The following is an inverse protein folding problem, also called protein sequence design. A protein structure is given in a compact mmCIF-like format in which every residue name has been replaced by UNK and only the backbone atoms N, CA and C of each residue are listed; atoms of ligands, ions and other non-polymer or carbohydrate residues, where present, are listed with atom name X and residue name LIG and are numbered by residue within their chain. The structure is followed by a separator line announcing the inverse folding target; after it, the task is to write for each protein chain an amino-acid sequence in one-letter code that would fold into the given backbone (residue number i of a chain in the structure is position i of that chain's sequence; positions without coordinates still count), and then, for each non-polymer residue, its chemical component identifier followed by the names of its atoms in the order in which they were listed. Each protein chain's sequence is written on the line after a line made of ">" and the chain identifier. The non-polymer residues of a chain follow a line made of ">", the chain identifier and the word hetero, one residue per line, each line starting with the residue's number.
data_IF_350431796602
#
_entry.id   IF_350431796602
#
_cell.length_a   1.000
_cell.length_b   1.000
_cell.length_c   1.000
_cell.angle_alpha   90.00
_cell.angle_beta   90.00
_cell.angle_gamma   90.00
#
_symmetry.space_group_name_H-M   'P 1'
#
loop_
_entity.id
_entity.type
_entity.pdbx_description
1 polymer ?
#
# COMPACT_ATOMS: atom_id res chain seq x y z
N UNK A 1 18.80 -6.42 -5.50
CA UNK A 1 17.21 -5.75 -5.85
C UNK A 1 16.79 -4.93 -6.82
N UNK A 2 15.43 -4.74 -7.21
CA UNK A 2 14.89 -3.79 -8.11
C UNK A 2 13.77 -2.95 -7.13
N UNK A 3 13.49 -1.68 -7.64
CA UNK A 3 12.44 -1.55 -7.16
C UNK A 3 11.25 -0.68 -7.80
N UNK A 4 10.17 -0.80 -7.39
CA UNK A 4 8.93 -0.08 -7.73
C UNK A 4 8.39 1.04 -6.69
N UNK A 5 8.51 2.21 -7.56
CA UNK A 5 8.28 3.30 -6.29
C UNK A 5 7.01 4.18 -6.88
N UNK A 6 6.42 5.01 -5.86
CA UNK A 6 5.20 5.80 -6.15
C UNK A 6 5.55 7.04 -6.87
N UNK A 7 4.51 7.86 -7.96
CA UNK A 7 5.21 8.87 -8.02
C UNK A 7 4.23 9.85 -7.39
N UNK A 8 4.47 11.12 -6.42
CA UNK A 8 3.91 11.87 -6.13
C UNK A 8 3.52 13.03 -6.96
N UNK A 9 4.02 13.25 -8.22
CA UNK A 9 4.26 13.98 -9.21
C UNK A 9 4.96 15.29 -8.92
N UNK A 10 5.45 15.57 -7.88
CA UNK A 10 6.07 16.72 -7.61
C UNK A 10 7.21 16.91 -8.77
N UNK A 11 8.13 18.23 -8.83
CA UNK A 11 8.74 18.72 -9.67
C UNK A 11 10.15 17.89 -9.00
N UNK A 12 11.41 17.67 -9.88
CA UNK A 12 12.36 17.30 -9.35
C UNK A 12 12.37 15.99 -8.81
N UNK A 13 11.20 15.63 -8.52
CA UNK A 13 11.49 13.89 -7.72
C UNK A 13 11.63 12.92 -8.39
N UNK A 14 11.71 12.99 -9.90
CA UNK A 14 11.93 11.60 -10.70
C UNK A 14 13.23 11.91 -10.83
N UNK A 15 14.32 12.96 -10.83
CA UNK A 15 15.82 13.65 -10.96
C UNK A 15 16.21 13.12 -10.02
N UNK A 16 15.62 12.97 -8.46
CA UNK A 16 16.29 12.44 -7.20
C UNK A 16 16.67 11.22 -7.40
N UNK A 17 15.53 10.46 -8.04
CA UNK A 17 15.56 8.61 -8.19
C UNK A 17 17.11 8.12 -8.32
N UNK A 18 17.20 7.12 -7.38
CA UNK A 18 18.81 6.81 -8.09
C UNK A 18 18.35 5.70 -9.04
N UNK A 19 19.55 6.14 -9.91
CA UNK A 19 19.25 5.49 -11.62
C UNK A 19 19.53 3.89 -11.71
N UNK A 20 19.47 2.97 -11.85
CA UNK A 20 19.99 1.49 -11.90
C UNK A 20 18.87 0.63 -10.89
N UNK A 21 18.67 1.35 -9.69
CA UNK A 21 18.24 0.64 -8.40
C UNK A 21 16.37 0.40 -8.64
N UNK A 22 15.55 1.84 -9.56
CA UNK A 22 14.40 1.49 -9.46
C UNK A 22 13.83 1.19 -11.03
N UNK A 23 13.08 0.50 -11.03
CA UNK A 23 12.63 -0.96 -12.30
C UNK A 23 11.57 0.09 -12.79
N UNK A 24 10.44 0.41 -11.77
CA UNK A 24 9.29 1.47 -12.06
C UNK A 24 8.80 2.16 -11.56
N UNK A 25 8.24 3.53 -11.74
CA UNK A 25 7.36 4.56 -11.06
C UNK A 25 5.52 4.24 -11.21
N UNK A 26 5.26 3.87 -10.42
CA UNK A 26 3.78 3.40 -10.13
C UNK A 26 2.57 4.84 -9.69
N UNK A 27 1.23 4.95 -10.69
CA UNK A 27 0.80 5.81 -10.05
C UNK A 27 -0.65 5.91 -10.87
N UNK A 28 -1.80 6.77 -10.47
CA UNK A 28 -2.78 6.97 -11.24
C UNK A 28 -3.35 8.59 -11.57
N UNK A 29 -4.41 8.49 -12.20
CA UNK A 29 -5.10 9.69 -11.94
C UNK A 29 -5.61 9.56 -10.85
N UNK A 30 -6.58 10.76 -10.02
CA UNK A 30 -7.13 10.58 -8.80
C UNK A 30 -8.82 10.50 -8.76
N UNK A 31 -8.79 10.33 -9.88
CA UNK A 31 -10.17 9.72 -9.98
C UNK A 31 -10.65 8.84 -11.55
N UNK A 32 -10.68 7.49 -11.99
CA UNK A 32 -10.93 7.48 -12.77
C UNK A 32 -12.34 6.29 -12.81
N UNK A 33 -12.51 5.44 -13.91
CA UNK A 33 -13.89 4.60 -13.97
C UNK A 33 -13.79 3.29 -13.31
N UNK A 34 -12.60 2.46 -12.79
CA UNK A 34 -11.97 1.50 -12.60
C UNK A 34 -11.95 1.66 -10.98
N UNK A 35 -11.25 2.81 -10.61
CA UNK A 35 -10.73 3.31 -9.01
C UNK A 35 -9.76 2.76 -8.49
N UNK A 36 -9.18 2.18 -7.42
CA UNK A 36 -7.43 1.83 -7.13
C UNK A 36 -8.22 1.56 -5.36
N UNK A 37 -6.90 1.36 -4.69
CA UNK A 37 -6.79 0.80 -3.51
C UNK A 37 -6.48 2.12 -2.71
N UNK A 38 -6.75 3.36 -2.95
CA UNK A 38 -6.44 4.93 -2.34
C UNK A 38 -7.66 5.77 -2.60
N UNK A 39 -8.56 6.07 -1.46
CA UNK A 39 -9.64 7.13 -1.85
C UNK A 39 -8.97 8.45 -2.62
N UNK A 40 -9.70 9.32 -3.40
CA UNK A 40 -9.29 9.69 -3.97
C UNK A 40 -8.29 11.51 -3.49
N UNK A 41 -9.24 11.62 -2.43
CA UNK A 41 -8.52 12.87 -1.80
C UNK A 41 -7.43 12.21 -0.92
N UNK A 42 -6.73 11.14 -1.07
CA UNK A 42 -5.47 10.98 -0.27
C UNK A 42 -4.34 11.10 -1.41
N UNK A 43 -4.57 11.16 -2.68
CA UNK A 43 -3.70 11.13 -4.11
C UNK A 43 -3.32 12.47 -4.63
N UNK A 44 -1.88 12.40 -4.97
CA UNK A 44 -2.12 13.87 -5.36
C UNK A 44 -2.38 14.02 -6.83
N UNK A 45 -2.91 15.21 -6.95
CA UNK A 45 -3.86 15.93 -7.53
C UNK A 45 -2.82 15.91 -9.29
N UNK A 46 -3.53 15.19 -10.62
CA UNK A 46 -2.89 15.21 -11.95
C UNK A 46 -4.01 15.21 -13.01
N UNK A 47 -3.88 16.19 -13.69
CA UNK A 47 -4.78 16.24 -14.91
C UNK A 47 -3.57 14.75 -16.23
N UNK A 48 -4.93 14.57 -17.27
CA UNK A 48 -4.53 13.60 -17.83
C UNK A 48 -3.38 14.23 -18.72
N UNK A 49 -3.66 15.70 -19.17
CA UNK A 49 -2.18 15.85 -19.90
C UNK A 49 -0.71 16.30 -18.93
N UNK A 50 -0.93 16.48 -17.43
CA UNK A 50 -0.02 16.10 -16.81
C UNK A 50 0.71 15.18 -16.59
N UNK A 51 -0.27 13.99 -16.31
CA UNK A 51 -0.04 12.57 -16.49
C UNK A 51 0.84 12.14 -17.88
N UNK A 52 0.33 12.46 -18.81
CA UNK A 52 0.83 12.69 -20.47
C UNK A 52 2.57 13.07 -20.16
N UNK A 53 2.42 14.05 -19.90
CA UNK A 53 3.51 14.71 -19.74
C UNK A 53 4.79 14.26 -18.48
N UNK A 54 4.59 13.92 -17.46
CA UNK A 54 4.91 12.65 -16.48
C UNK A 54 5.73 11.78 -16.90
N UNK A 55 4.74 11.32 -17.76
CA UNK A 55 5.05 9.54 -18.25
C UNK A 55 6.58 9.57 -19.51
N UNK A 56 6.28 10.79 -20.42
CA UNK A 56 7.47 10.86 -21.06
C UNK A 56 8.36 11.61 -20.57
N UNK A 57 8.59 12.18 -19.15
CA UNK A 57 9.56 12.15 -18.29
C UNK A 57 10.23 11.16 -17.78
N UNK A 58 9.57 10.57 -17.58
CA UNK A 58 9.82 9.14 -16.74
C UNK A 58 10.68 8.37 -17.81
N UNK A 59 10.14 8.56 -18.96
CA UNK A 59 11.14 7.83 -20.23
C UNK A 59 12.24 8.30 -20.55
N UNK A 60 12.50 9.38 -20.61
CA UNK A 60 13.31 10.25 -20.86
C UNK A 60 15.10 10.05 -19.61
N UNK A 61 14.28 9.51 -18.80
CA UNK A 61 15.05 9.10 -17.85
C UNK A 61 15.43 7.24 -17.65
N UNK A 62 14.69 6.80 -18.80
CA UNK A 62 15.00 5.35 -18.68
C UNK A 62 14.01 4.38 -18.18
N UNK A 63 12.98 4.74 -17.47
CA UNK A 63 12.62 4.41 -16.23
C UNK A 63 10.85 3.94 -16.85
N UNK A 64 10.09 3.11 -16.46
CA UNK A 64 9.21 2.62 -16.91
C UNK A 64 7.89 3.20 -16.01
N UNK A 65 6.83 3.49 -16.59
CA UNK A 65 5.25 3.80 -16.14
C UNK A 65 4.37 2.57 -15.74
N UNK A 66 3.85 2.65 -14.70
CA UNK A 66 2.80 1.40 -14.27
C UNK A 66 1.78 2.28 -13.58
N UNK A 67 0.79 2.44 -14.53
CA UNK A 67 -0.89 2.71 -14.19
C UNK A 67 -1.69 1.98 -13.73
N UNK A 68 -2.28 2.29 -12.06
CA UNK A 68 -3.22 1.64 -11.31
C UNK A 68 -4.32 1.55 -11.74
N UNK A 69 -4.82 0.22 -11.96
CA UNK A 69 -6.31 -0.20 -12.02
C UNK A 69 -6.68 -0.89 -11.20
N UNK A 70 -6.20 -0.58 -9.88
CA UNK A 70 -6.30 -2.14 -8.87
C UNK A 70 -7.47 -2.10 -8.01
N UNK A 71 -8.22 -1.54 -8.44
CA UNK A 71 -9.43 -1.85 -7.17
C UNK A 71 -10.31 -2.77 -7.24
N UNK A 72 -10.40 -3.46 -6.17
CA UNK A 72 -10.55 -4.57 -5.62
C UNK A 72 -12.20 -5.32 -6.14
N UNK A 73 -12.67 -4.24 -6.43
CA UNK A 73 -14.59 -4.70 -6.75
C UNK A 73 -14.77 -3.47 -8.04
N UNK A 74 -15.52 -3.26 -9.03
CA UNK A 74 -15.79 -2.65 -9.72
C UNK A 74 -17.77 -2.17 -9.56
N UNK A 75 -18.15 -2.66 -8.73
CA UNK A 75 -19.41 -2.91 -8.20
C UNK A 75 -20.36 -3.67 -9.79
N UNK A 76 -19.99 -4.54 -10.65
CA UNK A 76 -20.53 -5.10 -11.53
C UNK A 76 -20.32 -3.80 -12.82
N UNK A 77 -19.33 -2.67 -12.79
CA UNK A 77 -19.73 -2.12 -13.67
C UNK A 77 -19.33 -2.15 -15.07
N UNK A 78 -18.08 -3.50 -14.86
CA UNK A 78 -17.57 -4.03 -15.87
C UNK A 78 -18.37 -5.29 -16.76
N UNK A 79 -19.62 -5.07 -16.31
CA UNK A 79 -20.64 -6.03 -16.96
C UNK A 79 -21.64 -5.25 -17.90
N UNK A 80 -21.92 -3.70 -17.43
CA UNK A 80 -22.76 -3.06 -18.09
C UNK A 80 -22.12 -2.28 -19.61
N UNK A 81 -22.75 -2.28 -20.58
CA UNK A 81 -22.22 -1.77 -21.91
C UNK A 81 -21.03 -0.33 -21.24
N UNK A 82 -22.23 0.52 -20.53
CA UNK A 82 -21.39 1.79 -20.12
C UNK A 82 -19.72 1.77 -19.52
N UNK A 83 -20.02 1.02 -18.93
CA UNK A 83 -18.44 0.79 -17.58
C UNK A 83 -17.51 -0.13 -19.32
N UNK A 84 -18.00 -0.60 -19.94
CA UNK A 84 -17.39 -1.49 -20.45
C UNK A 84 -16.63 -0.60 -21.60
N UNK A 85 -17.50 0.17 -21.77
CA UNK A 85 -17.01 1.55 -22.88
C UNK A 85 -16.13 2.43 -22.37
N UNK A 86 -16.26 2.87 -21.04
CA UNK A 86 -15.66 3.75 -20.32
C UNK A 86 -13.88 2.91 -20.16
N UNK A 87 -13.99 1.80 -19.56
CA UNK A 87 -12.94 0.69 -19.33
C UNK A 87 -12.26 0.58 -20.51
N UNK A 88 -12.26 0.59 -21.88
CA UNK A 88 -11.89 0.64 -23.23
C UNK A 88 -11.33 1.78 -23.24
N UNK A 89 -12.01 3.18 -23.23
CA UNK A 89 -11.85 4.60 -23.38
C UNK A 89 -10.51 4.62 -22.56
N UNK A 90 -10.36 4.35 -21.57
CA UNK A 90 -9.34 4.45 -20.16
C UNK A 90 -7.87 3.87 -20.58
N UNK A 91 -8.19 2.48 -21.03
CA UNK A 91 -6.86 1.68 -21.52
C UNK A 91 -6.92 1.80 -23.43
N UNK A 92 -7.47 2.69 -24.11
CA UNK A 92 -7.08 3.23 -25.08
C UNK A 92 -6.15 4.49 -25.33
N UNK A 93 -6.62 5.54 -23.94
CA UNK A 93 -5.76 6.91 -23.28
C UNK A 93 -4.50 6.37 -22.65
N UNK A 94 -4.23 5.13 -21.96
CA UNK A 94 -2.86 4.93 -21.19
C UNK A 94 -2.07 4.11 -22.31
N UNK A 95 -2.89 3.54 -23.05
CA UNK A 95 -1.96 3.25 -24.74
C UNK A 95 -1.13 3.99 -25.36
N UNK A 96 -2.26 4.99 -25.93
CA UNK A 96 -2.21 6.99 -26.58
C UNK A 96 -0.95 7.48 -25.85
N UNK A 97 -0.59 7.28 -24.34
CA UNK A 97 0.20 8.19 -23.72
C UNK A 97 1.58 7.24 -23.31
N UNK A 98 1.89 5.81 -23.99
CA UNK A 98 2.62 4.86 -23.49
C UNK A 98 2.62 4.37 -22.03
N UNK A 99 1.98 4.11 -21.55
CA UNK A 99 1.97 3.53 -20.02
C UNK A 99 2.52 2.01 -20.57
N UNK A 100 3.72 1.64 -19.88
CA UNK A 100 4.45 0.30 -20.11
C UNK A 100 3.54 -1.09 -19.48
N UNK A 101 2.98 -0.77 -18.58
CA UNK A 101 1.99 -1.59 -17.40
C UNK A 101 0.78 -1.07 -17.23
N UNK A 102 0.14 -2.02 -16.75
CA UNK A 102 -1.41 -1.45 -16.08
C UNK A 102 -1.50 -2.88 -14.72
N UNK A 103 -1.56 -2.20 -13.43
CA UNK A 103 -1.93 -3.16 -12.42
C UNK A 103 -3.20 -3.33 -11.94
N UNK A 104 -3.67 -4.63 -12.45
CA UNK A 104 -4.99 -4.87 -11.91
C UNK A 104 -5.32 -5.85 -10.64
N UNK A 105 -6.80 -6.09 -10.21
CA UNK A 105 -6.56 -6.66 -9.24
C UNK A 105 -8.22 -8.02 -9.17
N UNK A 106 -8.62 -7.44 -10.56
CA UNK A 106 -9.86 -8.69 -11.03
C UNK A 106 -9.64 -9.16 -12.61
N UNK A 107 -9.73 -10.48 -12.08
CA UNK A 107 -9.36 -11.01 -13.31
C UNK A 107 -10.26 -10.74 -15.00
N UNK A 108 -11.32 -10.49 -15.00
CA UNK A 108 -11.94 -9.70 -15.81
C UNK A 108 -10.95 -8.63 -16.93
N UNK A 109 -10.42 -7.48 -15.83
CA UNK A 109 -9.61 -6.59 -16.70
C UNK A 109 -8.39 -7.36 -16.98
N UNK A 110 -7.76 -8.11 -16.51
CA UNK A 110 -6.75 -9.25 -16.77
C UNK A 110 -6.93 -9.56 -18.11
N UNK A 111 -8.03 -10.42 -18.52
CA UNK A 111 -8.74 -10.92 -19.82
C UNK A 111 -8.84 -9.99 -20.91
N UNK A 112 -9.27 -8.90 -20.72
CA UNK A 112 -9.88 -7.75 -21.12
C UNK A 112 -8.51 -7.47 -21.92
N UNK A 113 -7.06 -6.94 -21.12
CA UNK A 113 -5.81 -6.58 -21.29
C UNK A 113 -5.32 -6.67 -22.18
N UNK A 114 -4.93 -8.36 -22.12
CA UNK A 114 -4.23 -9.33 -22.69
C UNK A 114 -5.31 -9.69 -23.79
N UNK A 115 -6.27 -9.63 -24.37
CA UNK A 115 -7.08 -10.26 -25.15
C UNK A 115 -6.86 -9.33 -26.44
N UNK A 116 -7.01 -7.23 -26.33
CA UNK A 116 -6.92 -6.41 -26.60
C UNK A 116 -5.79 -5.52 -26.45
N UNK A 117 -5.14 -5.30 -25.54
CA UNK A 117 -4.27 -4.43 -25.29
C UNK A 117 -2.94 -4.88 -24.97
N UNK A 118 -2.38 -6.13 -25.95
CA UNK A 118 -1.27 -7.17 -25.51
C UNK A 118 0.27 -5.86 -25.31
N UNK A 119 0.04 -4.75 -25.85
CA UNK A 119 1.36 -3.89 -25.43
C UNK A 119 1.77 -3.47 -24.21
N UNK A 120 0.48 -3.44 -23.08
CA UNK A 120 0.73 -3.27 -22.10
C UNK A 120 0.77 -4.56 -21.13
N UNK A 121 2.11 -4.58 -20.09
CA UNK A 121 2.28 -5.83 -19.35
C UNK A 121 1.36 -5.43 -18.41
N UNK A 122 0.90 -7.31 -17.90
CA UNK A 122 -0.08 -7.13 -17.19
C UNK A 122 0.33 -7.11 -15.52
N UNK A 123 0.40 -6.58 -14.72
CA UNK A 123 1.06 -6.54 -13.14
C UNK A 123 -0.35 -7.05 -12.58
N UNK A 124 0.11 -7.65 -11.67
CA UNK A 124 -1.15 -8.17 -10.66
C UNK A 124 -0.95 -7.48 -9.09
N UNK A 125 -1.96 -6.92 -8.48
CA UNK A 125 -1.95 -6.21 -7.97
C UNK A 125 -2.17 -7.07 -6.19
N UNK A 126 -1.36 -6.30 -4.71
CA UNK A 126 -1.67 -7.39 -4.13
C UNK A 126 -3.21 -7.60 -3.29
N UNK A 127 -4.13 -6.69 -3.90
CA UNK A 127 -5.69 -6.94 -4.02
C UNK A 127 -6.43 -7.62 -4.35
N UNK A 128 -5.38 -8.60 -4.86
CA UNK A 128 -6.10 -9.73 -5.88
C UNK A 128 -5.53 -11.43 -4.81
N UNK A 129 -5.08 -10.85 -3.74
CA UNK A 129 -5.30 -11.67 -2.52
C UNK A 129 -4.60 -13.10 -3.10
N UNK A 130 -3.54 -13.19 -3.43
CA UNK A 130 -2.89 -14.15 -3.88
C UNK A 130 -1.68 -14.63 -3.02
N UNK A 131 -1.65 -15.96 -2.28
CA UNK A 131 -1.56 -16.36 -1.40
C UNK A 131 -1.30 -18.33 -1.17
N UNK A 132 -0.98 -18.20 -2.13
CA UNK A 132 -0.88 -19.90 -2.61
C UNK A 132 -0.07 -19.92 -3.79
N UNK A 133 0.22 -21.25 -4.70
CA UNK A 133 1.19 -21.25 -5.46
C UNK A 133 -0.32 -21.60 -6.54
N UNK A 134 -1.23 -22.55 -6.17
CA UNK A 134 -2.19 -22.57 -6.92
C UNK A 134 -3.27 -21.31 -7.55
N UNK A 135 -3.45 -19.78 -6.74
CA UNK A 135 -3.30 -18.57 -6.92
C UNK A 135 -2.69 -18.23 -8.25
N UNK A 136 -1.35 -18.21 -8.07
CA UNK A 136 -0.55 -17.80 -8.66
C UNK A 136 -0.34 -18.59 -9.79
N UNK A 137 -0.77 -19.61 -10.24
CA UNK A 137 -0.98 -20.17 -11.66
C UNK A 137 -1.50 -19.45 -12.06
N UNK A 138 -2.66 -19.80 -11.60
CA UNK A 138 -4.33 -19.21 -12.16
C UNK A 138 -3.83 -17.41 -12.64
N UNK A 139 -2.69 -16.70 -12.36
CA UNK A 139 -2.93 -15.60 -12.72
C UNK A 139 -1.54 -15.66 -14.03
N UNK A 140 -0.91 -16.21 -13.69
CA UNK A 140 0.67 -17.03 -14.68
C UNK A 140 -0.47 -17.36 -15.68
N UNK A 141 -1.37 -17.93 -16.08
CA UNK A 141 -1.87 -18.56 -16.55
C UNK A 141 -2.84 -17.27 -17.36
N UNK A 142 -3.52 -16.57 -17.09
CA UNK A 142 -4.07 -15.41 -17.38
C UNK A 142 -2.89 -14.54 -18.05
N UNK A 143 -2.05 -14.62 -18.16
CA UNK A 143 -0.99 -13.63 -18.97
C UNK A 143 -0.06 -12.83 -18.01
N UNK A 144 -0.13 -12.71 -16.45
CA UNK A 144 0.63 -12.18 -15.83
C UNK A 144 2.26 -11.81 -16.06
N UNK A 145 2.50 -10.67 -16.22
CA UNK A 145 4.05 -10.37 -16.60
C UNK A 145 4.62 -10.33 -14.75
N UNK A 146 3.69 -9.97 -13.93
CA UNK A 146 4.62 -10.12 -12.49
C UNK A 146 3.12 -9.92 -11.46
N UNK A 147 2.98 -10.62 -10.54
CA UNK A 147 2.41 -10.63 -9.45
C UNK A 147 3.23 -10.11 -8.04
N UNK A 148 2.21 -9.21 -7.54
CA UNK A 148 2.42 -8.69 -6.36
C UNK A 148 1.44 -9.34 -5.33
N UNK A 149 2.31 -10.05 -4.13
CA UNK A 149 1.70 -11.02 -3.61
C UNK A 149 0.67 -10.18 -2.13
N UNK A 150 0.36 -10.77 -1.32
CA UNK A 150 -1.06 -10.72 -0.30
C UNK A 150 0.43 -10.19 0.50
N UNK A 151 0.06 -9.58 1.27
CA UNK A 151 1.38 -9.54 2.44
C UNK A 151 1.19 -9.40 3.41
N UNK A 152 -0.27 -10.05 3.98
CA UNK A 152 -0.74 -9.97 5.35
C UNK A 152 -0.27 -11.36 5.55
N UNK A 153 -0.40 -12.56 4.79
CA UNK A 153 -0.44 -13.71 4.87
C UNK A 153 1.19 -14.26 4.77
N UNK A 154 1.48 -13.28 3.48
CA UNK A 154 2.70 -14.11 2.69
C UNK A 154 4.43 -13.38 3.19
N UNK A 155 4.31 -12.25 3.44
CA UNK A 155 5.75 -11.62 3.42
C UNK A 155 6.39 -12.22 4.77
N UNK A 156 5.73 -13.41 5.48
CA UNK A 156 6.71 -13.86 6.46
C UNK A 156 6.39 -15.37 6.43
N UNK A 157 6.19 -16.14 5.49
CA UNK A 157 6.03 -17.23 5.21
C UNK A 157 6.67 -18.17 4.05
N UNK A 158 8.55 -18.04 4.45
CA UNK A 158 9.27 -18.52 3.39
C UNK A 158 8.84 -19.94 2.55
N UNK A 159 8.16 -20.48 3.22
CA UNK A 159 8.02 -22.15 2.54
C UNK A 159 6.66 -21.14 1.71
N UNK A 160 5.71 -20.74 1.55
CA UNK A 160 5.16 -20.56 0.66
C UNK A 160 5.65 -19.43 -0.60
N UNK A 161 6.85 -18.65 0.04
CA UNK A 161 7.34 -17.56 -1.03
C UNK A 161 7.97 -18.81 -1.81
N UNK A 162 8.79 -19.40 -1.30
CA UNK A 162 9.41 -20.50 -2.14
C UNK A 162 9.19 -21.10 -2.99
N UNK A 163 7.86 -21.67 -2.63
CA UNK A 163 6.65 -23.05 -3.27
C UNK A 163 6.11 -22.09 -4.58
N UNK A 164 6.15 -20.99 -4.47
CA UNK A 164 5.04 -19.83 -5.24
C UNK A 164 5.92 -19.76 -6.55
N UNK A 165 7.97 -19.00 -5.87
CA UNK A 165 9.09 -18.70 -6.66
C UNK A 165 9.09 -20.62 -7.58
N UNK A 166 9.15 -21.59 -7.13
CA UNK A 166 9.41 -23.02 -7.30
C UNK A 166 8.48 -22.94 -8.66
N UNK A 167 7.39 -22.85 -8.69
CA UNK A 167 5.94 -23.16 -9.39
C UNK A 167 5.68 -21.92 -10.50
N UNK A 168 6.94 -20.66 -10.74
CA UNK A 168 5.88 -19.83 -11.73
C UNK A 168 7.26 -19.10 -12.48
N UNK A 169 6.97 -18.13 -12.79
CA UNK A 169 8.32 -17.87 -14.13
C UNK A 169 7.83 -16.22 -13.81
N UNK A 170 6.41 -16.02 -14.09
CA UNK A 170 6.53 -14.14 -14.13
C UNK A 170 7.17 -13.56 -12.99
N UNK A 171 7.26 -12.86 -12.79
CA UNK A 171 7.92 -11.60 -11.39
C UNK A 171 7.38 -11.30 -10.36
N UNK A 172 8.00 -11.55 -9.03
CA UNK A 172 7.28 -11.46 -8.10
C UNK A 172 7.78 -10.19 -7.34
N UNK A 173 7.03 -9.63 -6.81
CA UNK A 173 7.14 -8.35 -5.94
C UNK A 173 6.12 -8.12 -4.51
N UNK A 174 6.78 -7.96 -3.46
CA UNK A 174 6.27 -8.03 -2.33
C UNK A 174 6.41 -6.11 -2.43
N UNK A 175 4.73 -5.80 -1.40
CA UNK A 175 5.61 -4.68 -0.72
C UNK A 175 5.96 -4.66 0.83
N UNK A 176 6.90 -3.52 0.76
CA UNK A 176 8.03 -3.63 1.50
C UNK A 176 7.64 -2.76 3.01
N UNK A 177 7.34 -1.83 2.31
CA UNK A 177 6.66 -0.87 3.34
C UNK A 177 5.32 -0.66 4.16
N UNK A 178 4.72 -1.72 3.81
CA UNK A 178 3.29 -1.97 4.52
C UNK A 178 3.14 -2.16 5.80
N UNK A 179 1.86 -2.17 6.58
CA UNK A 179 2.17 -1.78 7.92
C UNK A 179 0.38 -2.57 8.17
N UNK A 180 -0.29 -3.61 7.54
CA UNK A 180 -1.39 -4.41 7.64
C UNK A 180 -0.87 -5.45 9.62
N UNK A 181 -2.04 -5.81 10.08
CA UNK A 181 -2.05 -6.40 10.61
C UNK A 181 -1.59 -7.90 10.30
N UNK A 182 -1.04 -9.10 10.63
CA UNK A 182 -0.90 -10.36 10.42
C UNK A 182 -2.21 -10.82 10.09
N UNK A 183 -2.65 -11.47 9.33
CA UNK A 183 -4.01 -12.26 8.90
C UNK A 183 -4.93 -11.06 8.96
N UNK A 184 -4.61 -9.81 8.62
CA UNK A 184 -5.72 -8.97 9.13
C UNK A 184 -6.76 -8.95 8.54
N UNK A 185 -8.26 -9.59 9.71
CA UNK A 185 -9.46 -9.57 9.71
C UNK A 185 -9.98 -8.74 8.92
N UNK A 186 -9.59 -7.32 9.01
CA UNK A 186 -10.35 -6.01 8.12
C UNK A 186 -9.93 -6.18 6.62
N UNK A 187 -8.98 -6.79 5.90
CA UNK A 187 -8.23 -6.61 4.97
C UNK A 187 -9.17 -6.70 3.61
N UNK A 188 -9.69 -7.42 3.75
CA UNK A 188 -10.71 -7.26 2.24
C UNK A 188 -11.89 -6.25 2.16
N UNK A 189 -12.40 -6.08 3.52
CA UNK A 189 -13.06 -4.89 3.57
C UNK A 189 -12.62 -3.66 2.82
N UNK A 190 -11.87 -3.53 4.35
CA UNK A 190 -11.20 -2.29 4.04
C UNK A 190 -10.13 -1.77 2.48
N UNK A 191 -9.87 -2.87 1.59
CA UNK A 191 -9.98 -2.92 0.37
C UNK A 191 -11.00 -2.55 -0.50
N UNK A 192 -11.76 -2.97 -0.34
CA UNK A 192 -13.05 -2.78 -1.09
C UNK A 192 -14.03 -1.27 -0.87
N UNK A 193 -13.75 -1.27 0.40
CA UNK A 193 -14.18 0.36 1.06
C UNK A 193 -13.21 1.14 -0.01
N UNK A 194 -11.75 1.20 -0.05
CA UNK A 194 -10.86 2.20 -0.89
C UNK A 194 -11.54 2.18 -2.23
N UNK A 195 -11.67 1.20 -2.83
CA UNK A 195 -12.13 0.84 -4.19
C UNK A 195 -13.35 1.42 -4.48
N UNK A 196 -14.23 1.56 -3.59
CA UNK A 196 -15.20 2.60 -4.14
C UNK A 196 -15.37 4.06 -3.79
N UNK A 197 -13.96 4.07 -2.72
CA UNK A 197 -14.20 5.27 -2.31
C UNK A 197 -13.30 6.41 -3.24
N UNK A 198 -12.99 5.66 -4.18
CA UNK A 198 -11.70 6.20 -5.00
C UNK A 198 -12.85 6.59 -6.57
N UNK A 199 -13.80 5.83 -7.02
CA UNK A 199 -14.63 5.97 -7.58
C UNK A 199 -15.69 7.36 -7.63
N UNK A 200 -15.59 8.01 -9.06
CA UNK A 200 -15.65 9.41 -8.71
C UNK A 200 -17.47 9.60 -8.27
N UNK A 201 -18.67 8.81 -7.81
CA UNK A 201 -19.88 8.40 -7.70
C UNK A 201 -19.67 8.04 -5.72
N UNK A 202 -18.90 7.95 -5.22
CA UNK A 202 -19.13 8.04 -3.64
C UNK A 202 -19.15 8.86 -2.77
N UNK A 203 -20.14 9.59 -2.47
CA UNK A 203 -20.54 10.34 -1.48
C UNK A 203 -19.69 9.96 0.42
N UNK A 204 -20.22 8.66 0.41
CA UNK A 204 -20.20 7.79 1.90
C UNK A 204 -19.22 7.30 1.99
N UNK A 205 -18.18 6.94 1.11
CA UNK A 205 -16.36 6.10 0.95
C UNK A 205 -15.35 6.60 2.02
N UNK A 206 -15.84 7.74 2.56
CA UNK A 206 -15.48 8.64 3.93
C UNK A 206 -15.32 8.11 4.93
N UNK A 207 -16.57 7.60 5.13
CA UNK A 207 -16.98 7.18 6.91
C UNK A 207 -16.75 5.81 7.19
N UNK A 208 -16.62 5.01 6.63
CA UNK A 208 -16.37 3.58 6.35
C UNK A 208 -14.71 3.20 6.59
N UNK A 209 -13.92 4.20 6.09
CA UNK A 209 -12.61 4.10 5.78
C UNK A 209 -11.75 4.24 7.38
N UNK A 210 -12.36 5.24 8.03
CA UNK A 210 -12.34 4.91 9.29
C UNK A 210 -12.86 3.70 10.49
N UNK A 211 -13.43 3.77 10.10
CA UNK A 211 -13.62 1.86 10.77
C UNK A 211 -12.62 0.79 10.85
N UNK A 212 -11.77 1.17 9.66
CA UNK A 212 -11.08 0.27 9.77
C UNK A 212 -9.52 0.35 10.29
N UNK A 213 -9.21 1.97 10.15
CA UNK A 213 -8.71 2.32 10.12
C UNK A 213 -8.18 2.60 11.98
N UNK A 214 -9.64 3.22 12.46
CA UNK A 214 -9.38 3.05 14.13
C UNK A 214 -9.25 1.86 14.54
N UNK A 215 -9.75 0.51 14.40
CA UNK A 215 -9.77 -0.57 14.95
C UNK A 215 -8.29 -1.42 14.97
N UNK A 216 -7.82 -0.99 13.59
CA UNK A 216 -6.17 -1.27 13.60
C UNK A 216 -5.81 -1.05 14.78
N UNK A 217 -5.73 0.42 14.59
CA UNK A 217 -4.72 1.43 15.69
C UNK A 217 -5.27 0.82 16.99
N UNK A 218 -6.58 0.83 17.39
CA UNK A 218 -6.72 0.33 18.81
C UNK A 218 -5.94 -1.02 18.97
N UNK A 219 -6.42 -1.75 18.25
CA UNK A 219 -5.58 -3.17 18.36
C UNK A 219 -4.14 -3.40 18.72
N UNK A 220 -3.43 -2.20 18.01
CA UNK A 220 -1.78 -2.13 17.88
C UNK A 220 -1.84 -1.35 19.44
N UNK A 221 -2.38 -0.35 19.94
CA UNK A 221 -2.21 0.16 21.46
C UNK A 221 -2.83 -0.68 22.19
N UNK A 222 -3.77 -1.92 22.13
CA UNK A 222 -3.98 -2.69 23.16
C UNK A 222 -2.87 -3.90 23.27
N UNK A 223 -2.41 -4.21 22.27
CA UNK A 223 -1.27 -5.38 22.21
C UNK A 223 -0.17 -5.23 21.76
N UNK A 224 0.72 -3.76 22.31
CA UNK A 224 1.99 -3.50 21.01
C UNK A 224 2.48 -4.59 20.23
N UNK A 225 2.11 -5.92 20.64
CA UNK A 225 3.19 -6.88 19.62
C UNK A 225 2.44 -7.21 18.23
N UNK A 226 1.59 -6.07 17.86
CA UNK A 226 0.71 -6.09 16.76
C UNK A 226 1.35 -5.02 16.17
N UNK A 227 2.24 -4.41 16.62
CA UNK A 227 3.43 -3.65 15.43
C UNK A 227 4.25 -4.55 15.19
N UNK A 228 4.96 -5.39 15.96
CA UNK A 228 5.60 -6.31 15.14
C UNK A 228 5.47 -7.39 14.39
N UNK A 229 4.09 -7.64 14.71
CA UNK A 229 3.78 -8.93 13.60
C UNK A 229 3.30 -8.66 12.36
N UNK A 230 3.02 -7.15 11.97
CA UNK A 230 2.78 -6.69 10.77
C UNK A 230 3.75 -7.21 10.11
N UNK A 231 2.84 -7.05 8.01
CA UNK A 231 3.43 -7.67 7.02
C UNK A 231 4.44 -6.87 6.60
N UNK A 232 5.26 -5.65 7.29
CA UNK A 232 6.32 -4.90 7.09
C UNK A 232 7.44 -5.91 6.75
N UNK A 233 8.43 -5.47 5.79
CA UNK A 233 9.85 -6.21 5.63
C UNK A 233 11.34 -5.10 6.10
N UNK A 234 11.68 -5.12 7.01
CA UNK A 234 12.87 -4.64 7.40
C UNK A 234 14.04 -4.26 6.77
N UNK A 235 14.24 -3.02 5.82
CA UNK A 235 15.12 -2.73 5.05
C UNK A 235 17.05 -4.10 5.04
N UNK A 236 16.77 -3.99 6.66
CA UNK A 236 18.49 -5.09 6.76
C UNK A 236 18.12 -6.31 6.20
N UNK A 237 16.71 -6.70 6.23
CA UNK A 237 16.42 -8.39 6.16
C UNK A 237 15.81 -8.24 4.61
N UNK A 238 16.15 -7.71 3.58
CA UNK A 238 15.65 -7.05 2.31
C UNK A 238 16.58 -8.48 1.73
N UNK A 239 17.35 -9.04 1.94
CA UNK A 239 18.43 -9.81 1.45
C UNK A 239 17.70 -11.31 1.51
N UNK A 240 16.90 -11.44 2.39
CA UNK A 240 16.22 -13.26 2.80
C UNK A 240 14.79 -13.12 1.47
N UNK A 241 14.47 -12.39 1.17
CA UNK A 241 13.53 -12.43 0.03
C UNK A 241 13.86 -12.48 -0.90
N UNK A 242 15.05 -11.31 -1.26
CA UNK A 242 15.88 -11.78 -2.72
C UNK A 242 16.60 -12.94 -2.75
N UNK A 243 17.10 -13.79 -1.55
CA UNK A 243 17.43 -15.10 -1.85
C UNK A 243 15.66 -16.29 -2.08
N UNK A 244 15.21 -15.90 -1.40
CA UNK A 244 13.40 -16.46 -1.36
C UNK A 244 13.08 -16.45 -2.81
N UNK A 245 13.62 -15.90 -4.00
CA UNK A 245 12.98 -15.55 -5.47
C UNK A 245 12.34 -14.76 -6.08
N UNK A 246 12.09 -13.35 -4.85
CA UNK A 246 11.58 -12.50 -4.81
C UNK A 246 12.71 -11.14 -5.79
N UNK A 247 11.55 -11.11 -7.32
CA UNK A 247 12.28 -10.03 -7.85
C UNK A 247 12.53 -8.38 -7.67
N UNK A 248 11.51 -8.22 -6.85
CA UNK A 248 11.50 -6.83 -6.87
C UNK A 248 10.49 -6.42 -5.50
N UNK A 249 10.70 -5.00 -4.81
CA UNK A 249 10.30 -4.25 -3.32
C UNK A 249 9.32 -3.35 -4.16
N UNK A 250 8.29 -3.44 -3.54
CA UNK A 250 7.29 -2.08 -3.99
C UNK A 250 7.51 -1.20 -2.58
N UNK A 251 7.44 -0.29 -2.64
CA UNK A 251 7.74 1.11 -1.44
C UNK A 251 6.42 1.79 -1.55
N UNK A 252 5.64 1.21 -0.60
CA UNK A 252 4.76 2.21 -0.58
C UNK A 252 4.48 3.34 0.02
N UNK A 253 3.70 4.58 -0.22
CA UNK A 253 3.54 5.72 0.22
C UNK A 253 2.99 6.92 -1.11
N UNK A 254 2.12 6.72 -1.92
CA UNK A 254 1.15 7.75 -2.71
C UNK A 254 0.73 8.85 -2.18
N UNK A 255 0.59 8.61 -1.15
CA UNK A 255 -0.17 10.07 -0.22
C UNK A 255 0.75 10.48 0.34
N UNK A 256 2.53 10.56 0.49
CA UNK A 256 3.61 11.11 1.04
C UNK A 256 4.24 12.02 0.06
N UNK A 257 5.23 12.55 0.87
CA UNK A 257 5.53 13.75 -0.22
C UNK A 257 6.95 12.95 -0.63
N UNK A 258 7.61 13.87 -1.31
CA UNK A 258 8.98 12.64 -2.34
C UNK A 258 10.28 12.74 -1.09
N UNK A 259 10.33 13.13 -0.32
CA UNK A 259 11.28 12.96 0.55
C UNK A 259 11.01 11.93 1.88
N UNK A 260 9.93 11.50 2.06
CA UNK A 260 9.25 10.21 1.99
C UNK A 260 9.89 9.09 1.43
N UNK A 261 9.45 9.47 0.54
CA UNK A 261 9.50 8.60 -0.90
C UNK A 261 10.94 7.66 -0.82
N UNK A 262 11.72 8.92 -1.07
CA UNK A 262 13.33 8.69 -1.23
C UNK A 262 13.83 8.59 0.31
N UNK A 263 13.70 8.90 1.07
CA UNK A 263 13.73 8.33 2.90
C UNK A 263 13.69 6.93 2.53
N UNK A 264 12.57 6.48 2.35
CA UNK A 264 12.19 4.73 2.27
C UNK A 264 13.08 4.19 1.02
N UNK A 265 13.10 4.56 0.06
CA UNK A 265 13.65 3.98 -0.90
C UNK A 265 15.50 3.57 -0.57
N UNK A 266 15.94 4.79 -0.12
CA UNK A 266 17.50 4.90 0.06
C UNK A 266 17.61 3.75 1.42
N UNK A 267 16.50 3.99 2.21
CA UNK A 267 16.98 2.62 3.19
C UNK A 267 16.78 1.21 2.77
N UNK A 268 16.18 1.05 2.10
CA UNK A 268 16.16 -0.66 0.95
C UNK A 268 17.56 -0.40 0.16
N UNK A 269 17.74 0.27 -0.73
CA UNK A 269 18.87 0.85 -1.48
C UNK A 269 20.48 0.60 -0.37
N UNK A 270 20.46 0.96 0.54
CA UNK A 270 21.31 1.04 1.60
C UNK A 270 21.34 -0.52 2.47
N UNK A 271 20.33 -1.21 2.35
CA UNK A 271 20.34 -2.43 2.96
C UNK A 271 20.04 -1.99 5.00
N UNK A 272 20.04 -0.66 5.26
CA UNK A 272 19.55 -0.21 6.52
C UNK A 272 19.56 1.21 6.95
N UNK A 273 18.77 1.41 8.02
CA UNK A 273 18.18 2.51 8.65
C UNK A 273 18.53 2.32 9.93
N UNK A 274 18.56 3.61 10.40
CA UNK A 274 19.39 4.16 12.46
C UNK A 274 18.25 4.85 13.18
N UNK A 275 17.39 4.33 13.74
CA UNK A 275 16.79 5.08 14.32
C UNK A 275 14.90 4.18 14.43
N UNK A 276 14.02 5.14 14.03
CA UNK A 276 12.93 4.61 14.51
C UNK A 276 12.62 4.13 13.17
N UNK A 277 12.19 2.65 13.06
CA UNK A 277 11.87 2.00 12.08
C UNK A 277 10.75 2.62 11.75
N UNK A 278 9.85 3.12 12.18
CA UNK A 278 7.90 3.70 12.06
C UNK A 278 7.95 4.56 10.73
N UNK A 279 9.78 5.20 10.94
CA UNK A 279 9.67 6.41 9.97
C UNK A 279 9.26 6.13 8.52
N UNK A 280 9.50 4.73 7.97
CA UNK A 280 9.53 3.92 6.62
C UNK A 280 8.03 3.79 6.43
N UNK A 281 7.04 4.24 7.14
CA UNK A 281 6.19 3.88 7.11
C UNK A 281 4.94 4.33 6.98
N UNK A 282 4.05 4.97 5.55
CA UNK A 282 3.26 5.88 5.00
C UNK A 282 2.09 6.18 6.36
N UNK A 283 1.75 4.62 7.17
CA UNK A 283 0.70 4.94 8.24
C UNK A 283 0.84 4.30 9.78
N UNK A 284 1.91 4.51 10.28
CA UNK A 284 2.38 3.69 11.47
C UNK A 284 1.94 5.08 12.41
N UNK A 285 2.22 6.27 11.76
CA UNK A 285 1.80 7.57 12.99
C UNK A 285 0.87 8.06 12.54
N UNK A 286 0.17 8.69 13.59
CA UNK A 286 -1.10 9.26 13.24
C UNK A 286 -1.33 10.75 12.50
N UNK A 287 -0.09 11.52 12.63
CA UNK A 287 0.30 12.05 12.21
C UNK A 287 1.42 11.58 11.13
N UNK A 288 0.30 10.98 9.67
CA UNK A 288 0.79 10.89 8.45
C UNK A 288 1.00 12.68 8.48
N UNK A 289 2.17 13.33 8.96
CA UNK A 289 1.71 14.72 8.26
C UNK A 289 2.34 14.17 6.94
N UNK A 290 1.41 14.87 5.95
CA UNK A 290 1.60 15.33 4.92
C UNK A 290 2.95 16.06 5.10
N UNK A 291 4.11 15.68 5.08
CA UNK A 291 6.12 16.66 5.11
C UNK A 291 5.56 16.41 3.39
N UNK A 292 4.16 17.46 2.67
CA UNK A 292 5.03 17.72 1.58
C UNK A 292 5.18 19.19 2.53
N UNK A 293 7.02 19.91 3.23
CA UNK A 293 6.94 21.27 3.10
C UNK A 293 6.04 21.75 1.75
N UNK A 294 4.86 22.65 2.16
CA UNK A 294 4.47 23.74 1.40
C UNK A 294 2.75 23.67 1.82
N UNK A 295 2.22 22.76 2.21
CA UNK A 295 0.54 22.71 1.68
C UNK A 295 -0.75 22.47 2.40
N UNK A 296 -0.56 23.72 3.84
CA UNK A 296 -1.72 23.74 4.46
C UNK A 296 -3.09 24.46 3.84
N UNK A 297 -2.24 24.72 2.25
CA UNK A 297 -3.38 25.33 1.10
C UNK A 297 -4.37 24.41 0.78
N UNK A 298 -2.96 23.48 0.33
CA UNK A 298 -3.84 22.42 -1.09
C UNK A 298 -4.79 21.49 0.90
N UNK A 299 -4.52 21.24 1.48
CA UNK A 299 -4.98 20.43 2.08
C UNK A 299 -6.51 20.53 2.71
N UNK A 300 -6.44 22.16 2.57
CA UNK A 300 -7.91 22.68 2.84
C UNK A 300 -8.52 23.43 1.15
N UNK A 301 -7.89 23.40 0.38
CA UNK A 301 -8.36 23.36 -1.12
C UNK A 301 -9.13 21.48 -1.36
N UNK A 302 -8.51 20.85 -0.88
CA UNK A 302 -9.01 18.87 -1.17
C UNK A 302 -10.29 19.26 -0.38
N UNK A 303 -9.81 19.72 1.47
CA UNK A 303 -11.17 19.40 2.23
C UNK A 303 -12.23 20.37 1.83
N UNK A 304 -12.38 21.50 0.45
CA UNK A 304 -13.39 22.31 0.37
C UNK A 304 -14.19 21.70 -0.71
N UNK A 305 -12.84 20.99 -1.17
CA UNK A 305 -13.42 20.40 -2.75
C UNK A 305 -14.36 19.02 -2.42
N UNK A 306 -14.09 18.62 -1.35
CA UNK A 306 -14.62 17.12 -1.23
C UNK A 306 -14.89 17.12 0.06
N UNK A 307 -15.57 18.04 0.81
CA UNK A 307 -16.24 17.63 2.02
C UNK A 307 -17.40 19.27 1.71
N UNK A 308 -18.23 19.70 0.68
CA UNK A 308 -18.62 20.68 1.03
C UNK A 308 -19.94 20.89 1.67
N UNK A 309 -20.48 20.00 1.84
CA UNK A 309 -21.86 19.37 2.81
C UNK A 309 -22.05 18.69 3.71
N UNK A 310 -21.02 18.55 4.80
CA UNK A 310 -20.73 18.42 5.99
C UNK A 310 -20.70 19.31 6.85
N UNK A 311 -22.60 19.57 6.73
CA UNK A 311 -22.76 20.45 8.15
C UNK A 311 -23.86 19.65 8.89
N UNK A 312 -23.52 19.37 9.82
CA UNK A 312 -24.20 18.04 10.60
C UNK A 312 -23.66 17.37 11.94
N UNK A 313 -24.19 16.27 12.87
CA UNK A 313 -23.52 15.47 13.26
C UNK A 313 -22.37 14.60 13.01
N UNK A 314 -22.87 14.37 11.67
CA UNK A 314 -21.99 13.13 11.15
C UNK A 314 -20.28 14.10 10.59
N UNK A 315 -20.34 15.39 10.37
CA UNK A 315 -19.44 16.39 10.36
C UNK A 315 -18.76 16.32 11.65
N UNK A 316 -18.66 16.25 12.73
CA UNK A 316 -18.22 16.24 13.90
C UNK A 316 -17.74 15.16 14.61
N UNK A 317 -18.65 14.01 14.27
CA UNK A 317 -17.81 12.76 14.59
C UNK A 317 -16.63 12.58 13.48
N UNK A 318 -16.83 12.69 12.65
CA UNK A 318 -15.70 12.91 11.10
C UNK A 318 -14.51 12.98 11.90
N UNK A 319 -14.35 14.67 12.37
CA UNK A 319 -13.57 15.48 13.11
C UNK A 319 -13.13 14.57 13.83
N UNK A 320 -13.65 14.39 15.13
CA UNK A 320 -13.46 13.69 16.11
C UNK A 320 -12.23 12.41 16.15
N UNK A 321 -12.75 11.40 14.89
CA UNK A 321 -12.19 10.23 14.17
C UNK A 321 -10.88 11.10 13.57
N UNK A 322 -11.18 11.84 12.70
CA UNK A 322 -9.68 12.30 11.99
C UNK A 322 -8.53 12.77 13.43
N UNK A 323 -9.15 13.45 14.18
CA UNK A 323 -7.95 13.66 15.24
C UNK A 323 -7.27 12.91 16.29
N UNK A 324 -8.44 11.55 16.39
CA UNK A 324 -8.34 10.61 16.95
C UNK A 324 -7.16 9.89 16.68
N UNK A 325 -7.38 9.54 15.25
CA UNK A 325 -6.18 8.77 14.16
C UNK A 325 -4.93 9.64 14.24
N UNK A 326 -4.81 10.92 14.00
CA UNK A 326 -3.85 11.95 14.07
C UNK A 326 -2.92 11.72 15.65
N UNK A 327 -3.41 11.26 16.32
CA UNK A 327 -2.52 11.61 17.99
C UNK A 327 -1.61 10.40 18.29
N UNK A 328 -1.82 9.46 17.30
CA UNK A 328 -1.05 8.40 17.62
C UNK A 328 -0.44 8.55 17.64
N UNK A 329 1.57 7.71 18.21
CA UNK A 329 2.47 7.60 18.17
C UNK A 329 3.44 6.19 18.12
N UNK A 330 4.40 5.96 17.69
CA UNK A 330 5.35 5.17 18.13
C UNK A 330 6.63 5.11 18.02
N UNK A 331 7.40 4.57 18.90
CA UNK A 331 8.76 4.50 18.28
C UNK A 331 8.95 2.53 18.13
N UNK A 332 9.64 2.41 16.73
CA UNK A 332 9.87 1.04 16.90
C UNK A 332 11.82 1.09 16.85
N UNK A 333 12.57 0.68 17.72
CA UNK A 333 14.16 0.43 17.44
C UNK A 333 14.09 -0.09 16.99
N UNK A 334 14.68 -0.23 15.67
CA UNK A 334 15.22 -0.55 14.52
C UNK A 334 16.12 -1.78 14.68
N UNK A 335 17.39 -1.10 15.69
CA UNK A 335 18.39 -1.98 15.67
C UNK A 335 18.03 -3.51 16.64
N UNK A 336 17.38 -2.52 17.62
CA UNK A 336 16.17 -4.03 18.33
C UNK A 336 15.84 -5.26 18.01
N UNK A 337 15.43 -5.30 16.50
CA UNK A 337 14.86 -5.99 15.73
C UNK A 337 16.18 -7.02 15.13
N UNK A 338 17.44 -7.24 15.44
CA UNK A 338 18.30 -7.80 14.72
C UNK A 338 18.09 -9.49 15.22
N UNK A 339 18.40 -9.78 14.10
CA UNK A 339 17.88 -11.69 14.21
C UNK A 339 16.49 -11.82 14.14
N UNK A 340 15.14 -11.08 14.35
CA UNK A 340 13.92 -11.32 14.37
C UNK A 340 13.28 -12.21 12.71
N UNK A 341 14.31 -11.71 11.90
CA UNK A 341 13.38 -12.65 10.39
C UNK A 341 13.80 -14.16 10.39
N UNK A 342 15.09 -14.38 11.02
CA UNK A 342 15.77 -15.15 11.31
C UNK A 342 14.93 -16.51 11.38
N UNK A 343 14.27 -16.51 12.76
CA UNK A 343 12.56 -17.27 13.28
C UNK A 343 11.75 -17.71 11.89
N UNK A 344 11.53 -16.82 11.11
CA UNK A 344 10.50 -16.96 9.99
C UNK A 344 11.31 -17.96 9.02
N UNK A 345 12.36 -17.36 8.22
CA UNK A 345 13.09 -17.93 7.36
C UNK A 345 13.62 -19.80 7.51
N UNK A 346 13.64 -20.16 8.55
CA UNK A 346 13.93 -21.24 9.27
C UNK A 346 12.73 -21.83 9.30
N UNK A 347 11.38 -21.56 9.10
CA UNK A 347 9.95 -22.12 9.44
C UNK A 347 9.59 -22.31 11.30
N UNK A 348 10.14 -21.14 11.69
CA UNK A 348 9.45 -21.35 13.42
C UNK A 348 8.61 -21.40 13.48
N UNK A 349 7.39 -20.10 12.68
CA UNK A 349 6.34 -19.46 12.85
C UNK A 349 5.77 -20.55 11.32
N UNK A 350 4.90 -21.45 12.38
CA UNK A 350 3.86 -22.17 10.95
C UNK A 350 2.35 -22.25 11.67
N UNK A 351 1.80 -21.85 10.45
CA UNK A 351 0.47 -21.13 10.22
C UNK A 351 -0.87 -21.51 11.45
N UNK A 352 -0.61 -22.69 12.04
CA UNK A 352 -1.51 -23.14 13.02
C UNK A 352 -0.67 -22.99 14.62
N UNK A 353 0.00 -22.59 14.87
CA UNK A 353 0.91 -22.50 16.30
C UNK A 353 0.02 -21.19 16.85
N UNK A 354 -0.33 -21.60 18.00
CA UNK A 354 -0.96 -20.47 19.59
C UNK A 354 -0.02 -19.70 18.90
N UNK A 355 0.03 -18.26 18.60
CA UNK A 355 0.99 -17.27 18.54
C UNK A 355 1.20 -16.75 20.41
N UNK A 356 0.22 -16.98 20.91
CA UNK A 356 0.33 -17.24 22.34
C UNK A 356 0.99 -17.79 23.37
N UNK A 357 1.32 -19.27 22.63
CA UNK A 357 2.70 -20.01 22.95
C UNK A 357 3.78 -19.92 22.37
N UNK A 358 4.09 -19.28 21.54
CA UNK A 358 5.52 -19.35 20.55
C UNK A 358 6.00 -18.36 21.55
N UNK A 359 5.35 -16.85 21.77
CA UNK A 359 6.18 -15.79 22.54
C UNK A 359 7.20 -14.87 21.77
N UNK A 360 7.76 -15.58 20.65
CA UNK A 360 8.75 -14.74 19.64
C UNK A 360 8.47 -13.17 19.50
N UNK A 361 7.43 -13.13 19.18
CA UNK A 361 7.12 -11.50 18.34
C UNK A 361 6.79 -10.56 19.88
N UNK A 362 6.42 -11.52 20.57
CA UNK A 362 6.20 -10.34 22.12
C UNK A 362 7.75 -10.07 22.49
N UNK A 363 8.58 -10.95 22.61
CA UNK A 363 9.54 -10.94 22.56
C UNK A 363 10.66 -9.99 22.16
N UNK A 364 10.03 -9.74 20.52
CA UNK A 364 11.19 -8.18 20.02
C UNK A 364 10.09 -7.08 20.44
N UNK A 365 8.75 -7.32 20.61
CA UNK A 365 8.04 -6.33 20.96
C UNK A 365 8.37 -5.40 22.67
N UNK A 366 8.58 -6.15 23.30
CA UNK A 366 8.90 -5.82 24.57
C UNK A 366 10.44 -4.76 24.36
N UNK A 367 10.90 -5.22 23.28
CA UNK A 367 12.56 -4.33 23.19
C UNK A 367 12.62 -3.14 22.65
N UNK A 368 11.54 -3.41 21.27
CA UNK A 368 11.38 -2.62 20.34
C UNK A 368 11.13 -1.13 20.31
N UNK A 369 9.55 -2.12 21.11
CA UNK A 369 8.60 -1.03 20.86
C UNK A 369 8.44 -0.23 21.95
N UNK A 370 8.33 1.07 22.13
CA UNK A 370 8.69 1.91 22.93
C UNK A 370 7.00 3.42 22.26
N UNK A 371 6.63 4.04 23.60
CA UNK A 371 5.83 5.26 22.64
C UNK A 371 6.58 6.18 23.40
N UNK A 372 6.36 7.17 22.89
CA UNK A 372 7.35 8.53 22.86
C UNK A 372 6.89 9.41 24.44
N UNK A 373 7.97 10.31 25.42
CA UNK A 373 7.10 10.60 26.29
C UNK A 373 6.27 11.83 26.75
N UNK A 374 5.25 11.49 27.14
CA UNK A 374 3.92 12.63 27.18
C UNK A 374 2.69 11.72 26.25
N UNK A 375 2.98 10.41 25.70
CA UNK A 375 1.88 10.01 24.83
C UNK A 375 1.35 9.41 25.59
N UNK A 376 -0.12 9.52 26.54
CA UNK A 376 -0.75 8.77 26.79
C UNK A 376 -1.60 7.55 25.94
N UNK A 377 -1.23 6.95 26.26
CA UNK A 377 -1.87 5.38 25.68
C UNK A 377 -3.20 4.72 25.85
N UNK A 378 -3.64 5.04 27.45
CA UNK A 378 -4.66 4.24 27.75
C UNK A 378 -6.05 5.46 27.50
N UNK A 379 -5.38 6.95 27.41
CA UNK A 379 -6.42 8.08 27.12
C UNK A 379 -7.25 8.15 25.52
N UNK A 380 -5.84 7.22 24.71
CA UNK A 380 -6.11 7.55 22.92
C UNK A 380 -7.03 5.78 23.13
N UNK A 381 -6.91 5.03 23.68
CA UNK A 381 -7.41 4.04 24.14
C UNK A 381 -9.04 3.98 24.60
N UNK A 382 -9.27 4.86 25.21
CA UNK A 382 -10.62 5.09 25.78
C UNK A 382 -11.45 5.89 24.58
N UNK A 383 -10.42 6.99 24.14
CA UNK A 383 -11.12 7.42 22.58
C UNK A 383 -11.30 6.61 21.47
N UNK A 384 -10.50 5.78 21.76
CA UNK A 384 -10.89 5.12 19.92
C UNK A 384 -11.94 3.80 20.57
N UNK A 385 -12.50 3.28 22.12
CA UNK A 385 -13.54 2.82 22.36
C UNK A 385 -14.58 3.75 22.04
N UNK A 386 -14.82 4.67 22.34
CA UNK A 386 -16.06 5.53 22.27
C UNK A 386 -16.07 5.62 21.04
N UNK A 387 -15.17 5.90 20.19
CA UNK A 387 -15.41 5.83 18.50
C UNK A 387 -16.02 5.28 18.36
N UNK A 388 -15.58 3.54 18.52
CA UNK A 388 -15.81 2.67 17.95
C UNK A 388 -17.32 2.25 18.54
N UNK A 389 -18.27 3.00 19.50
CA UNK A 389 -19.26 2.53 19.54
C UNK A 389 -19.95 3.48 19.41
N UNK A 390 -19.95 4.62 19.02
CA UNK A 390 -20.54 5.94 18.76
C UNK A 390 -21.26 5.52 17.14
#
# INVERSE_FOLDING_TARGET
>A
MRFSVPTNFSEGFLDRLPAGSVASVYGKLPQDCVGGGRPSFMLPAVSRAGLKKHVEDIHKRGLLFNYLLNAACLGNAEFTPGGRRQIRSLLDWLVQIKADSVTVAVPYLAQLIKKHYPRLRLYVSSFANINSLPKALFWQDMGADLIVLEPTSVNRDFDTLRSIRKGIRCGLELVANNACLLNCPFNEYHQKINAHASRGHSALGHAAANFCSLNCKFLRLKDPVNFICSDWIRPEDAHYYEEAGIDSLKIAGRARGADFILKALGAYIDKGYKGNLADLFPFFYGNGAPVVSGEKKEMLGRALRYFPRLLGAGFLLNLKITRALSEFEVYIDNAALDGFLEFFVQGGCKKKADSRACGHCREFAKRAVRFPEGFSKDSLLSKYEELLNA
#
